data_IF_540403350593
#
_entry.id   IF_540403350593
#
_cell.length_a   1.000
_cell.length_b   1.000
_cell.length_c   1.000
_cell.angle_alpha   90.00
_cell.angle_beta   90.00
_cell.angle_gamma   90.00
#
_symmetry.space_group_name_H-M   'P 1'
#
loop_
_entity.id
_entity.type
_entity.pdbx_description
1 polymer ?
#
# COMPACT_ATOMS: atom_id res chain seq x y z
N UNK A 1 27.93 31.46 6.27
CA UNK A 1 27.71 30.33 6.90
C UNK A 1 27.27 29.26 6.24
N UNK A 2 28.26 28.00 6.09
CA UNK A 2 28.17 26.77 5.60
C UNK A 2 26.24 26.38 5.52
N UNK A 3 25.91 26.69 4.36
CA UNK A 3 24.84 25.98 4.07
C UNK A 3 24.26 24.34 5.08
N UNK A 4 23.05 24.46 6.22
CA UNK A 4 23.38 22.75 6.54
C UNK A 4 22.67 21.83 6.08
N UNK A 5 21.03 22.35 5.67
CA UNK A 5 20.75 21.84 4.98
C UNK A 5 21.05 22.31 3.08
N UNK A 6 20.27 21.35 2.23
CA UNK A 6 20.40 21.38 0.77
C UNK A 6 19.30 22.54 0.53
N UNK A 7 18.68 22.23 0.62
CA UNK A 7 17.25 23.60 0.54
C UNK A 7 17.94 25.37 0.89
N UNK A 8 19.11 25.14 1.56
CA UNK A 8 19.72 26.21 1.88
C UNK A 8 20.62 26.52 1.13
N UNK A 9 21.10 25.89 0.60
CA UNK A 9 22.21 25.67 -0.11
C UNK A 9 22.06 26.80 -2.34
N UNK A 10 23.19 27.66 -2.18
CA UNK A 10 22.92 27.98 -3.58
C UNK A 10 22.82 26.68 -4.24
N UNK A 11 22.76 27.03 -5.85
CA UNK A 11 23.22 25.82 -7.01
C UNK A 11 24.50 25.49 -7.01
N UNK A 12 25.41 26.47 -6.97
CA UNK A 12 26.74 26.46 -7.09
C UNK A 12 27.66 25.79 -5.92
N UNK A 13 26.75 26.05 -4.61
CA UNK A 13 27.39 25.05 -3.51
C UNK A 13 26.84 23.70 -3.57
N UNK A 14 25.70 23.89 -3.98
CA UNK A 14 24.85 22.44 -3.93
C UNK A 14 25.36 21.60 -5.14
N UNK A 15 25.89 22.16 -6.33
CA UNK A 15 26.98 21.27 -7.30
C UNK A 15 27.96 20.72 -7.24
N UNK A 16 29.17 21.35 -6.00
CA UNK A 16 30.08 21.61 -5.69
C UNK A 16 30.25 20.68 -4.57
N UNK A 17 29.12 20.45 -3.55
CA UNK A 17 29.05 19.58 -2.12
C UNK A 17 28.12 18.89 -2.16
N UNK A 18 27.43 18.12 -3.47
CA UNK A 18 26.12 17.46 -3.62
C UNK A 18 26.25 16.22 -2.02
N UNK A 19 27.48 15.38 -2.32
CA UNK A 19 27.41 14.52 -1.81
C UNK A 19 27.61 14.82 0.00
N UNK A 20 27.72 15.53 0.76
CA UNK A 20 27.70 16.39 1.93
C UNK A 20 26.48 16.22 2.06
N UNK A 21 25.57 17.19 1.25
CA UNK A 21 24.17 17.36 1.46
C UNK A 21 23.15 16.14 1.50
N UNK A 22 23.49 14.87 0.13
CA UNK A 22 23.27 13.11 0.36
C UNK A 22 22.92 12.99 1.76
N UNK A 23 24.01 13.25 2.72
CA UNK A 23 24.13 12.90 3.82
C UNK A 23 23.57 13.62 5.08
N UNK A 24 23.57 14.67 4.89
CA UNK A 24 22.31 15.43 5.85
C UNK A 24 20.91 14.96 5.44
N UNK A 25 20.11 14.61 4.01
CA UNK A 25 19.20 14.20 3.57
C UNK A 25 18.84 12.71 4.26
N UNK A 26 19.85 11.84 4.41
CA UNK A 26 19.90 11.18 4.81
C UNK A 26 20.10 10.92 6.33
N UNK A 27 20.69 11.47 6.86
CA UNK A 27 20.59 11.28 8.32
C UNK A 27 19.25 11.87 8.79
N UNK A 28 18.75 12.71 7.93
CA UNK A 28 16.86 13.40 8.99
C UNK A 28 15.81 12.32 8.42
N UNK A 29 16.45 11.22 7.26
CA UNK A 29 15.38 10.49 6.88
C UNK A 29 15.05 9.24 8.30
N UNK A 30 13.97 8.97 8.91
CA UNK A 30 13.64 8.00 9.80
C UNK A 30 12.73 6.78 9.03
N UNK A 31 12.81 5.97 10.07
CA UNK A 31 12.29 4.59 9.11
C UNK A 31 10.98 3.81 10.39
N UNK A 32 10.19 3.90 9.66
CA UNK A 32 8.49 3.25 10.78
C UNK A 32 8.92 1.78 10.97
N UNK A 33 9.25 0.97 10.80
CA UNK A 33 8.83 -0.63 10.37
C UNK A 33 8.29 -1.06 11.70
N UNK A 34 8.80 -0.55 12.92
CA UNK A 34 8.21 -0.79 14.32
C UNK A 34 6.68 -0.79 14.47
N UNK A 35 5.87 0.22 13.59
CA UNK A 35 5.19 0.70 14.12
C UNK A 35 4.34 1.11 12.74
N UNK A 36 2.98 0.70 12.19
CA UNK A 36 2.28 0.44 11.06
C UNK A 36 0.35 0.78 11.36
N UNK A 37 0.10 2.00 10.93
CA UNK A 37 -1.43 2.46 10.79
C UNK A 37 -2.12 1.01 10.54
N UNK A 38 -3.21 0.66 11.95
CA UNK A 38 -4.61 0.24 11.71
C UNK A 38 -5.43 0.05 10.52
N UNK A 39 -5.40 1.48 10.01
CA UNK A 39 -6.87 1.59 9.32
C UNK A 39 -7.73 1.46 9.18
N UNK A 40 -8.96 1.79 8.61
CA UNK A 40 -9.81 1.16 8.56
C UNK A 40 -10.29 -0.35 8.53
N UNK A 41 -9.57 -0.90 7.80
CA UNK A 41 -9.71 -2.23 7.23
C UNK A 41 -9.13 -3.60 7.71
N UNK A 42 -8.51 -3.19 9.43
CA UNK A 42 -7.82 -3.97 10.20
C UNK A 42 -9.08 -4.78 10.66
N UNK A 43 -8.63 -5.79 10.46
CA UNK A 43 -9.53 -6.86 11.24
C UNK A 43 -8.20 -7.39 12.19
N UNK A 44 -9.02 -7.32 13.79
CA UNK A 44 -8.37 -7.39 15.06
C UNK A 44 -8.53 -8.91 14.74
N UNK A 45 -7.15 -9.01 16.07
CA UNK A 45 -7.18 -10.91 16.26
C UNK A 45 -8.75 -11.52 16.58
N UNK A 46 -9.44 -10.81 17.50
CA UNK A 46 -10.61 -11.06 18.41
C UNK A 46 -11.79 -11.20 16.68
N UNK A 47 -11.72 -10.49 16.64
CA UNK A 47 -12.90 -10.54 14.76
C UNK A 47 -12.50 -11.94 13.96
N UNK A 48 -11.39 -11.86 13.52
CA UNK A 48 -10.75 -12.71 13.01
C UNK A 48 -10.37 -14.46 13.22
N UNK A 49 -10.90 -14.28 14.73
CA UNK A 49 -11.06 -15.54 15.29
C UNK A 49 -12.62 -15.52 15.38
N UNK A 50 -13.10 -15.07 15.39
CA UNK A 50 -14.84 -15.00 15.16
C UNK A 50 -15.57 -15.93 14.13
N UNK A 51 -14.09 -15.11 12.88
CA UNK A 51 -14.89 -15.74 11.44
C UNK A 51 -14.51 -16.78 11.54
N UNK A 52 -13.43 -17.81 12.18
CA UNK A 52 -12.60 -18.94 12.09
C UNK A 52 -13.24 -19.65 12.59
N UNK A 53 -13.47 -19.58 13.75
CA UNK A 53 -14.45 -20.45 14.81
C UNK A 53 -16.03 -20.90 14.40
N UNK A 54 -16.63 -19.72 13.44
CA UNK A 54 -17.85 -20.19 13.01
C UNK A 54 -17.50 -20.38 12.22
N UNK A 55 -16.56 -20.82 10.91
CA UNK A 55 -16.33 -21.75 9.78
C UNK A 55 -15.80 -23.12 10.97
N UNK A 56 -15.34 -23.34 11.77
CA UNK A 56 -15.21 -24.32 12.22
C UNK A 56 -15.95 -25.14 12.82
N UNK A 57 -17.09 -24.28 13.73
CA UNK A 57 -18.40 -24.98 13.94
C UNK A 57 -19.37 -25.77 12.99
N UNK A 58 -19.15 -24.70 12.02
CA UNK A 58 -20.40 -25.76 10.67
C UNK A 58 -19.81 -26.34 9.95
N UNK A 59 -18.60 -26.58 9.87
CA UNK A 59 -17.39 -27.40 9.20
C UNK A 59 -17.13 -28.63 9.97
N UNK A 60 -17.75 -28.58 11.60
CA UNK A 60 -18.05 -29.95 12.52
C UNK A 60 -15.99 -30.57 12.83
N UNK A 61 -15.79 -28.99 12.87
CA UNK A 61 -14.24 -29.09 12.85
C UNK A 61 -13.37 -29.34 11.70
N UNK A 62 -13.54 -29.17 10.79
CA UNK A 62 -13.27 -29.53 9.10
C UNK A 62 -13.43 -30.76 9.23
N UNK A 63 -13.94 -31.55 9.78
CA UNK A 63 -14.40 -32.89 9.04
C UNK A 63 -15.41 -32.92 7.90
N UNK A 64 -16.16 -32.09 7.51
CA UNK A 64 -16.80 -31.60 6.28
C UNK A 64 -16.97 -30.21 5.46
N UNK A 65 -16.61 -29.92 4.18
CA UNK A 65 -16.66 -28.46 4.01
C UNK A 65 -17.64 -28.92 2.71
N UNK A 66 -18.79 -28.43 3.22
CA UNK A 66 -20.17 -28.39 2.04
C UNK A 66 -20.62 -27.82 1.52
N UNK A 67 -20.19 -26.95 0.38
CA UNK A 67 -20.28 -25.26 -0.17
C UNK A 67 -22.09 -24.75 -0.46
N UNK A 68 -22.92 -25.21 0.38
CA UNK A 68 -24.24 -24.68 0.74
C UNK A 68 -24.42 -24.02 2.03
N UNK A 69 -23.74 -24.75 2.83
CA UNK A 69 -23.95 -24.44 4.34
C UNK A 69 -22.82 -23.71 4.62
N UNK A 70 -21.35 -23.19 4.22
CA UNK A 70 -20.34 -22.29 4.15
C UNK A 70 -20.93 -21.14 3.06
N UNK A 71 -21.36 -21.64 1.76
CA UNK A 71 -22.19 -19.91 1.28
C UNK A 71 -22.60 -19.47 2.21
N UNK A 72 -23.79 -20.19 3.10
CA UNK A 72 -25.43 -19.47 3.39
C UNK A 72 -24.65 -18.64 4.66
N UNK A 73 -23.32 -19.72 5.50
CA UNK A 73 -22.31 -19.00 6.64
C UNK A 73 -21.67 -18.01 6.46
N UNK A 74 -21.18 -17.57 4.76
CA UNK A 74 -20.55 -16.71 4.59
C UNK A 74 -21.06 -15.27 4.30
N UNK A 75 -22.54 -15.76 3.79
CA UNK A 75 -23.44 -14.49 3.61
C UNK A 75 -23.66 -13.81 5.21
N UNK A 76 -23.86 -14.51 6.45
CA UNK A 76 -24.22 -14.13 7.67
C UNK A 76 -22.98 -13.73 8.37
N UNK A 77 -21.74 -14.35 8.38
CA UNK A 77 -20.43 -14.18 8.30
C UNK A 77 -19.74 -13.76 7.81
N UNK A 78 -19.72 -12.57 7.18
CA UNK A 78 -18.73 -12.86 5.92
C UNK A 78 -17.30 -13.02 5.82
N UNK A 79 -16.58 -12.73 7.23
CA UNK A 79 -15.08 -13.06 7.58
C UNK A 79 -14.74 -14.61 7.18
N UNK A 80 -15.83 -15.38 7.16
CA UNK A 80 -15.57 -16.88 6.54
C UNK A 80 -14.52 -16.90 5.46
N UNK A 81 -15.27 -16.06 4.34
CA UNK A 81 -14.71 -15.75 2.94
C UNK A 81 -13.05 -15.39 3.17
N UNK A 82 -12.63 -14.51 4.46
CA UNK A 82 -11.08 -14.17 4.39
C UNK A 82 -10.36 -15.11 4.92
N UNK A 83 -11.28 -16.06 6.13
CA UNK A 83 -10.45 -17.12 6.29
C UNK A 83 -10.12 -18.19 5.52
N UNK A 84 -11.22 -18.94 4.62
CA UNK A 84 -11.07 -19.68 3.64
C UNK A 84 -9.96 -19.30 2.64
N UNK A 85 -9.91 -18.13 2.38
CA UNK A 85 -8.67 -17.47 1.10
C UNK A 85 -7.20 -17.78 1.91
N UNK A 86 -7.55 -16.97 3.42
CA UNK A 86 -5.87 -17.65 3.94
C UNK A 86 -5.59 -19.25 4.71
N UNK A 87 -6.59 -19.53 4.43
CA UNK A 87 -6.50 -21.14 4.67
C UNK A 87 -5.78 -21.71 3.11
N UNK A 88 -6.56 -21.03 1.97
CA UNK A 88 -5.69 -21.53 0.57
C UNK A 88 -4.16 -20.67 0.29
N UNK A 89 -4.07 -19.58 1.19
CA UNK A 89 -2.89 -18.95 0.85
C UNK A 89 -2.91 -18.10 -0.09
N UNK A 90 -3.97 -17.32 -0.72
CA UNK A 90 -4.47 -16.56 -1.59
C UNK A 90 -4.12 -15.20 -1.50
N UNK A 91 -4.40 -14.34 -2.11
CA UNK A 91 -4.73 -12.97 -2.78
C UNK A 91 -5.97 -12.98 -3.14
N UNK A 92 -6.40 -12.13 -3.11
CA UNK A 92 -8.29 -11.99 -3.56
C UNK A 92 -8.09 -12.05 -5.28
N UNK A 93 -7.17 -11.65 -6.02
CA UNK A 93 -6.66 -11.34 -7.10
C UNK A 93 -6.88 -13.33 -7.73
N UNK A 94 -5.70 -14.07 -7.33
CA UNK A 94 -5.26 -15.13 -7.69
C UNK A 94 -7.02 -16.29 -6.95
N UNK A 95 -7.31 -16.15 -6.06
CA UNK A 95 -8.66 -16.80 -5.81
C UNK A 95 -9.58 -16.43 -6.56
N UNK A 96 -10.00 -15.19 -7.46
CA UNK A 96 -11.25 -15.58 -8.23
C UNK A 96 -10.60 -15.68 -9.72
N UNK A 97 -9.00 -15.77 -9.91
CA UNK A 97 -8.69 -16.53 -10.93
C UNK A 97 -8.77 -17.96 -11.05
N UNK A 98 -8.86 -18.41 -10.00
CA UNK A 98 -8.81 -19.68 -10.11
C UNK A 98 -10.45 -20.09 -9.92
N UNK A 99 -11.36 -19.82 -9.42
CA UNK A 99 -12.83 -19.58 -9.17
C UNK A 99 -13.02 -19.63 -10.54
N UNK A 100 -13.00 -18.20 -11.63
CA UNK A 100 -13.35 -17.78 -12.30
C UNK A 100 -12.73 -19.49 -13.60
N UNK A 101 -12.04 -19.75 -13.61
CA UNK A 101 -11.27 -21.05 -14.34
C UNK A 101 -12.09 -22.00 -14.21
N UNK A 102 -12.76 -22.16 -13.11
CA UNK A 102 -13.36 -23.51 -12.44
C UNK A 102 -14.56 -23.62 -12.63
N UNK A 103 -15.60 -22.38 -12.76
CA UNK A 103 -16.77 -22.01 -12.78
C UNK A 103 -17.37 -21.78 -14.05
N UNK A 104 -16.20 -21.58 -15.25
CA UNK A 104 -16.50 -20.61 -15.95
C UNK A 104 -17.23 -19.25 -16.42
N UNK A 105 -16.84 -18.92 -15.02
CA UNK A 105 -18.47 -17.25 -14.74
C UNK A 105 -16.85 -15.87 -14.61
N UNK A 106 -17.20 -15.07 -15.28
CA UNK A 106 -16.37 -13.84 -14.87
C UNK A 106 -16.08 -13.69 -13.75
N UNK A 107 -15.09 -13.71 -13.18
CA UNK A 107 -14.64 -13.22 -11.71
C UNK A 107 -13.49 -12.56 -12.11
N UNK A 108 -13.61 -10.84 -12.07
CA UNK A 108 -12.79 -10.28 -11.97
C UNK A 108 -11.66 -9.76 -10.98
N UNK A 109 -10.04 -9.63 -10.95
CA UNK A 109 -9.85 -9.17 -9.22
C UNK A 109 -10.37 -8.15 -9.06
N UNK A 110 -10.80 -7.01 -9.70
CA UNK A 110 -10.97 -5.72 -9.17
C UNK A 110 -12.72 -6.64 -7.92
N UNK A 111 -13.94 -7.11 -8.63
CA UNK A 111 -14.58 -7.72 -7.83
C UNK A 111 -13.93 -8.35 -6.79
N UNK A 112 -13.27 -9.44 -6.55
CA UNK A 112 -12.41 -10.42 -5.36
C UNK A 112 -11.69 -9.04 -4.41
N UNK A 113 -11.18 -8.09 -5.11
CA UNK A 113 -10.32 -6.97 -4.15
C UNK A 113 -11.29 -6.03 -3.09
N UNK A 114 -12.34 -5.74 -3.94
CA UNK A 114 -13.70 -5.08 -3.44
C UNK A 114 -14.88 -5.73 -3.02
N UNK A 115 -14.36 -6.72 -2.73
CA UNK A 115 -15.45 -8.01 -1.83
C UNK A 115 -14.56 -8.08 -0.15
N UNK A 116 -13.47 -8.22 -0.41
CA UNK A 116 -12.22 -8.98 0.42
C UNK A 116 -12.20 -7.02 1.47
N UNK A 117 -11.88 -6.35 0.24
CA UNK A 117 -11.87 -4.85 1.36
C UNK A 117 -13.20 -4.88 2.07
N UNK A 118 -14.25 -4.90 1.55
CA UNK A 118 -15.69 -4.44 2.01
C UNK A 118 -15.68 -5.62 3.57
N UNK A 119 -15.70 -7.08 3.34
CA UNK A 119 -15.73 -7.72 4.95
C UNK A 119 -14.57 -7.07 5.91
N UNK A 120 -13.40 -6.50 5.29
CA UNK A 120 -12.72 -6.10 6.21
C UNK A 120 -12.97 -4.90 7.15
N UNK A 121 -13.51 -3.85 5.87
CA UNK A 121 -14.06 -2.26 6.92
C UNK A 121 -15.58 -2.77 7.76
N UNK A 122 -16.33 -4.11 7.47
CA UNK A 122 -17.36 -4.53 8.22
C UNK A 122 -17.66 -5.33 8.58
N UNK A 123 -16.28 -6.83 9.43
CA UNK A 123 -16.71 -8.01 9.05
C UNK A 123 -17.78 -8.96 9.79
N UNK A 124 -18.59 -8.09 10.61
CA UNK A 124 -19.66 -8.29 11.10
C UNK A 124 -21.22 -7.91 10.43
N UNK A 125 -20.96 -7.20 9.54
CA UNK A 125 -22.15 -7.15 8.49
C UNK A 125 -22.26 -8.11 7.40
N UNK A 126 -23.52 -8.70 7.43
CA UNK A 126 -24.11 -9.82 6.41
C UNK A 126 -24.11 -9.18 4.63
N UNK A 127 -23.32 -10.08 4.24
CA UNK A 127 -24.33 -9.76 2.45
C UNK A 127 -25.07 -10.10 2.20
N UNK A 128 -25.74 -9.16 1.46
CA UNK A 128 -27.29 -9.48 0.62
C UNK A 128 -26.42 -9.41 -0.74
N UNK A 129 -26.01 -10.04 -1.81
CA UNK A 129 -25.59 -10.13 -2.94
C UNK A 129 -26.94 -10.29 -3.55
N UNK A 130 -26.64 -9.56 -4.74
CA UNK A 130 -27.79 -9.58 -6.37
C UNK A 130 -27.53 -10.73 -6.81
N UNK A 131 -28.52 -11.03 -8.11
CA UNK A 131 -28.74 -11.88 -8.23
C UNK A 131 -27.36 -12.18 -9.66
N UNK A 132 -26.37 -11.46 -9.68
CA UNK A 132 -25.48 -11.18 -10.49
C UNK A 132 -24.17 -11.53 -9.56
N UNK A 133 -24.07 -10.80 -8.19
CA UNK A 133 -23.12 -11.38 -7.36
C UNK A 133 -22.99 -12.79 -6.35
N UNK A 134 -24.04 -13.28 -6.21
CA UNK A 134 -24.48 -14.31 -5.58
C UNK A 134 -23.60 -15.66 -6.24
N UNK A 135 -23.52 -15.76 -7.51
CA UNK A 135 -22.91 -17.02 -8.17
C UNK A 135 -21.52 -16.53 -8.06
N UNK A 136 -21.06 -15.36 -8.50
CA UNK A 136 -19.53 -15.07 -8.12
C UNK A 136 -19.05 -16.00 -6.76
N UNK A 137 -19.90 -15.53 -5.57
CA UNK A 137 -19.32 -15.34 -4.29
C UNK A 137 -19.63 -17.05 -4.07
N UNK A 138 -20.26 -17.63 -4.81
CA UNK A 138 -20.59 -18.95 -4.87
C UNK A 138 -19.50 -20.21 -5.14
N UNK A 139 -18.76 -19.83 -6.43
CA UNK A 139 -17.76 -20.20 -7.17
C UNK A 139 -16.55 -20.02 -6.53
N UNK A 140 -16.33 -18.60 -5.38
CA UNK A 140 -15.55 -18.63 -4.96
C UNK A 140 -15.41 -19.48 -3.66
N UNK A 141 -16.52 -19.90 -2.95
CA UNK A 141 -16.65 -20.90 -1.71
C UNK A 141 -16.45 -22.37 -2.06
N UNK A 142 -17.25 -22.60 -3.72
CA UNK A 142 -17.02 -23.95 -3.89
C UNK A 142 -15.43 -24.17 -4.37
N UNK A 143 -14.53 -22.97 -5.43
CA UNK A 143 -13.34 -23.49 -5.43
C UNK A 143 -12.55 -24.23 -3.82
N UNK A 144 -12.72 -23.15 -2.79
CA UNK A 144 -11.89 -23.08 -1.26
C UNK A 144 -12.46 -24.55 -1.15
N UNK A 145 -13.84 -24.72 -1.19
CA UNK A 145 -14.06 -26.03 -0.07
C UNK A 145 -13.69 -27.23 -1.09
N UNK A 146 -13.20 -27.49 -2.41
CA UNK A 146 -12.02 -28.26 -3.61
C UNK A 146 -11.59 -28.65 -3.09
N UNK A 147 -10.54 -27.37 -2.96
CA UNK A 147 -8.80 -27.21 -3.07
C UNK A 147 -8.69 -27.64 -1.57
N UNK A 148 -9.49 -27.08 -0.76
CA UNK A 148 -9.35 -27.65 0.79
C UNK A 148 -9.66 -29.06 1.46
N UNK A 149 -10.48 -29.52 0.38
CA UNK A 149 -10.75 -31.20 0.55
C UNK A 149 -9.36 -32.11 -0.31
N UNK A 150 -9.21 -31.69 -1.27
CA UNK A 150 -8.55 -32.43 -2.58
C UNK A 150 -6.59 -32.63 -1.69
N UNK A 151 -6.57 -31.24 -0.79
CA UNK A 151 -5.27 -31.08 -0.25
C UNK A 151 -4.09 -30.72 -1.68
N UNK A 152 -2.65 -31.04 -1.35
CA UNK A 152 -1.72 -30.63 -2.11
C UNK A 152 -1.34 -31.72 -3.14
N UNK A 153 -2.26 -31.91 -4.11
CA UNK A 153 -1.52 -32.88 -5.64
C UNK A 153 0.51 -32.73 -5.48
N UNK A 154 0.51 -34.22 -5.78
CA UNK A 154 2.01 -34.74 -6.27
C UNK A 154 2.67 -33.46 -7.21
N UNK A 155 3.56 -32.93 -6.66
CA UNK A 155 4.51 -32.07 -7.11
C UNK A 155 5.89 -32.46 -7.38
N UNK A 156 6.89 -31.77 -8.56
CA UNK A 156 7.82 -32.08 -8.64
C UNK A 156 8.83 -31.76 -7.59
N UNK A 157 10.18 -32.20 -7.19
CA UNK A 157 10.82 -31.77 -6.45
C UNK A 157 11.40 -30.62 -6.13
N UNK A 158 11.35 -30.16 -6.88
CA UNK A 158 11.52 -28.24 -7.38
C UNK A 158 10.71 -27.54 -7.44
N UNK A 159 9.26 -27.83 -7.22
CA UNK A 159 8.36 -27.49 -7.41
C UNK A 159 7.65 -27.14 -6.16
N UNK A 160 7.05 -26.45 -5.40
CA UNK A 160 6.12 -26.14 -3.98
C UNK A 160 4.76 -26.00 -4.67
N UNK A 161 4.15 -26.95 -4.34
CA UNK A 161 2.53 -26.39 -4.58
C UNK A 161 1.85 -25.56 -2.76
N UNK A 162 1.05 -24.76 -3.70
CA UNK A 162 0.56 -23.86 -2.54
C UNK A 162 0.10 -23.80 -1.49
N UNK A 163 -0.94 -25.52 -1.41
CA UNK A 163 -1.48 -26.45 -0.27
C UNK A 163 -0.19 -26.99 -0.04
N UNK A 164 1.00 -27.24 -0.38
CA UNK A 164 1.90 -27.97 0.45
C UNK A 164 2.21 -27.47 1.92
N UNK A 165 1.50 -27.30 2.93
CA UNK A 165 1.80 -26.68 3.94
C UNK A 165 0.91 -27.55 5.04
N UNK A 166 1.48 -27.33 6.19
CA UNK A 166 0.63 -28.03 7.41
C UNK A 166 -0.72 -28.17 8.08
N UNK A 167 -0.92 -27.59 7.55
CA UNK A 167 -2.49 -27.66 7.39
C UNK A 167 -3.35 -27.85 6.48
N UNK A 168 -2.84 -27.79 5.35
CA UNK A 168 -4.15 -28.53 3.94
C UNK A 168 -2.93 -29.41 3.20
N UNK A 169 -1.89 -29.94 3.01
CA UNK A 169 -1.04 -30.88 2.39
C UNK A 169 -2.10 -31.68 2.27
N UNK A 170 -2.76 -32.55 3.77
CA UNK A 170 -3.48 -33.76 3.37
C UNK A 170 -4.71 -33.59 3.64
N UNK A 171 -5.20 -32.13 2.72
CA UNK A 171 -6.87 -32.12 2.76
C UNK A 171 -7.12 -31.70 4.02
N UNK A 172 -8.42 -31.84 4.71
CA UNK A 172 -9.07 -31.89 5.56
C UNK A 172 -8.46 -32.67 6.83
N UNK A 173 -7.85 -33.51 6.79
CA UNK A 173 -7.31 -34.47 7.91
C UNK A 173 -6.05 -33.64 8.16
N UNK A 174 -5.39 -32.67 7.82
CA UNK A 174 -4.06 -31.84 7.98
C UNK A 174 -5.12 -30.78 8.82
N UNK A 175 -6.25 -29.70 8.08
CA UNK A 175 -6.80 -28.85 8.77
C UNK A 175 -7.16 -29.08 10.44
N UNK A 176 -8.03 -29.99 10.10
CA UNK A 176 -8.20 -30.74 11.62
C UNK A 176 -7.81 -30.68 12.33
N UNK A 177 -6.08 -31.28 12.01
CA UNK A 177 -5.04 -31.86 13.02
C UNK A 177 -4.77 -30.69 13.77
N UNK A 178 -4.46 -29.60 12.51
CA UNK A 178 -4.16 -28.12 13.32
C UNK A 178 -5.08 -27.55 14.08
N UNK A 179 -6.09 -27.53 13.74
CA UNK A 179 -7.49 -26.98 14.80
C UNK A 179 -7.32 -28.22 16.30
N UNK A 180 -7.18 -29.50 15.61
CA UNK A 180 -7.04 -29.95 17.20
C UNK A 180 -6.02 -30.06 17.95
N UNK A 181 -5.09 -30.22 17.46
CA UNK A 181 -3.79 -30.17 18.51
C UNK A 181 -2.47 -28.66 18.55
N UNK A 182 -3.32 -27.98 17.71
CA UNK A 182 -2.41 -26.77 17.48
C UNK A 182 -1.11 -26.81 16.82
N UNK A 183 -0.51 -25.55 16.43
CA UNK A 183 1.06 -25.54 15.58
C UNK A 183 1.89 -25.43 16.63
N UNK A 184 3.12 -25.94 15.91
CA UNK A 184 4.48 -26.08 16.58
C UNK A 184 5.03 -24.40 15.96
N UNK A 185 5.27 -23.81 17.05
CA UNK A 185 6.54 -22.37 16.59
C UNK A 185 6.63 -22.28 15.55
N UNK A 186 7.84 -23.26 15.45
CA UNK A 186 8.61 -23.36 14.47
C UNK A 186 7.65 -23.50 13.05
N UNK A 187 6.74 -24.22 12.99
CA UNK A 187 5.74 -24.13 11.54
C UNK A 187 5.39 -22.53 11.65
N UNK A 188 5.03 -22.05 12.73
CA UNK A 188 4.30 -20.77 12.31
C UNK A 188 5.14 -19.71 12.19
N UNK A 189 6.67 -19.95 12.43
CA UNK A 189 7.69 -19.33 11.74
C UNK A 189 7.87 -19.23 10.35
N UNK A 190 7.99 -20.70 10.19
CA UNK A 190 8.12 -21.12 8.76
C UNK A 190 7.22 -20.96 8.11
N UNK A 191 5.34 -20.72 7.85
CA UNK A 191 4.34 -20.15 7.22
C UNK A 191 4.81 -18.52 6.77
N UNK A 192 5.22 -17.89 8.03
CA UNK A 192 5.57 -16.45 7.87
C UNK A 192 7.32 -16.16 7.10
N UNK A 193 7.63 -17.31 6.94
CA UNK A 193 8.62 -16.99 5.74
C UNK A 193 8.27 -17.29 4.59
N UNK A 194 7.44 -18.28 4.57
CA UNK A 194 6.61 -18.32 3.24
C UNK A 194 5.56 -17.28 2.58
N UNK A 195 4.78 -16.91 3.58
CA UNK A 195 3.73 -15.37 3.57
C UNK A 195 4.32 -13.97 3.47
N UNK A 196 5.43 -13.86 4.26
CA UNK A 196 5.59 -12.38 4.94
C UNK A 196 4.71 -11.83 5.62
N UNK A 197 4.97 -11.91 7.17
CA UNK A 197 4.71 -11.27 8.12
C UNK A 197 3.66 -9.76 7.60
N UNK A 198 2.19 -9.89 7.89
CA UNK A 198 1.69 -8.31 7.93
C UNK A 198 1.54 -7.99 6.23
N UNK A 199 2.29 -9.29 5.45
CA UNK A 199 1.67 -8.26 3.43
C UNK A 199 0.73 -8.08 3.45
N UNK A 200 -0.69 -9.09 3.63
CA UNK A 200 -1.80 -8.19 3.29
C UNK A 200 -2.86 -7.19 4.05
N UNK A 201 -1.74 -6.43 5.50
CA UNK A 201 -1.94 -5.80 6.24
C UNK A 201 -1.45 -4.45 5.70
N UNK A 202 -0.03 -4.38 5.19
CA UNK A 202 0.89 -3.31 4.57
C UNK A 202 0.30 -2.82 3.58
N UNK A 203 -0.23 -4.18 2.51
CA UNK A 203 -0.64 -4.07 1.20
C UNK A 203 -1.99 -2.83 1.25
N UNK A 204 -2.50 -3.38 2.19
CA UNK A 204 -3.68 -2.40 2.94
C UNK A 204 -3.84 -0.99 3.05
N UNK A 205 -2.85 -0.91 3.48
CA UNK A 205 -2.64 0.89 4.34
C UNK A 205 -1.26 1.10 3.54
N UNK A 206 -1.24 1.21 2.90
CA UNK A 206 -0.17 1.71 1.55
C UNK A 206 -0.24 3.28 1.09
N UNK A 207 -1.46 3.52 1.57
CA UNK A 207 -1.80 4.51 1.22
C UNK A 207 -2.03 5.57 2.42
N UNK A 208 -2.44 5.27 3.28
CA UNK A 208 -2.47 5.44 5.02
C UNK A 208 -0.84 6.37 5.21
N UNK A 209 -0.09 5.34 4.88
CA UNK A 209 1.45 5.49 5.36
C UNK A 209 2.09 6.27 4.27
N UNK A 210 1.45 7.04 2.98
CA UNK A 210 1.81 7.85 2.14
C UNK A 210 0.72 8.96 2.68
N UNK A 211 -0.27 9.34 3.42
CA UNK A 211 -1.23 9.63 3.79
C UNK A 211 -0.45 10.87 5.13
N UNK A 212 0.10 10.17 5.86
CA UNK A 212 0.81 10.89 6.87
C UNK A 212 1.96 11.97 6.50
N UNK A 213 2.64 11.83 5.32
CA UNK A 213 3.58 12.85 4.70
C UNK A 213 2.60 14.06 3.97
N UNK A 214 1.66 13.34 3.54
CA UNK A 214 0.61 14.47 2.83
C UNK A 214 -0.25 15.13 3.76
N UNK A 215 -0.34 14.82 5.17
CA UNK A 215 -1.61 15.49 5.90
C UNK A 215 -0.35 16.36 6.59
N UNK A 216 1.09 16.13 6.41
CA UNK A 216 1.87 17.02 7.57
C UNK A 216 2.43 18.21 6.60
N UNK A 217 2.19 18.15 5.24
CA UNK A 217 2.56 19.23 4.64
C UNK A 217 1.22 20.10 4.65
N UNK A 218 0.20 19.05 4.19
CA UNK A 218 -1.20 20.21 3.95
C UNK A 218 -1.56 21.13 5.19
N UNK A 219 -1.20 20.54 6.38
CA UNK A 219 -0.97 21.27 8.13
C UNK A 219 -0.34 22.61 8.19
N UNK A 220 1.31 22.57 7.33
CA UNK A 220 1.71 23.06 7.30
C UNK A 220 1.63 24.59 6.51
N UNK A 221 0.66 23.77 5.51
CA UNK A 221 0.35 25.02 4.11
C UNK A 221 -1.33 25.93 4.08
N UNK A 222 -2.01 25.50 5.44
CA UNK A 222 -2.88 25.65 6.20
C UNK A 222 -2.61 26.45 7.05
N UNK A 223 -1.49 26.20 8.18
CA UNK A 223 -1.22 27.11 9.17
C UNK A 223 -0.53 28.22 8.70
N UNK A 224 0.29 28.28 7.36
CA UNK A 224 0.94 29.46 7.41
C UNK A 224 -0.19 30.17 6.24
N UNK A 225 -1.56 29.84 6.21
CA UNK A 225 -2.66 30.56 5.29
C UNK A 225 -2.50 30.29 3.64
N UNK A 226 -1.51 29.42 3.39
CA UNK A 226 -1.01 29.18 1.59
C UNK A 226 -2.37 28.51 0.80
N UNK A 227 -3.11 29.35 -0.07
CA UNK A 227 -4.13 28.61 -1.06
C UNK A 227 -3.23 27.21 -1.65
N UNK A 228 -3.98 26.02 -1.94
CA UNK A 228 -3.27 25.37 -2.79
C UNK A 228 -4.26 24.16 -3.20
N UNK A 229 -4.25 23.47 -4.45
CA UNK A 229 -4.88 22.39 -4.66
C UNK A 229 -4.34 21.24 -4.47
N UNK A 230 -4.76 20.19 -3.55
CA UNK A 230 -4.47 19.08 -3.09
C UNK A 230 -5.27 17.95 -4.51
N UNK A 231 -4.40 17.34 -5.28
CA UNK A 231 -4.48 16.04 -6.08
C UNK A 231 -5.44 14.90 -5.50
N UNK A 232 -5.84 14.35 -6.24
CA UNK A 232 -6.18 13.01 -5.77
C UNK A 232 -5.60 11.42 -6.72
N UNK A 233 -5.49 10.29 -5.74
CA UNK A 233 -5.32 9.84 -7.41
C UNK A 233 -5.33 9.85 -8.20
N UNK A 234 -4.71 9.36 -9.57
CA UNK A 234 -4.84 9.04 -11.51
C UNK A 234 -6.11 10.34 -11.39
N UNK A 235 -6.22 11.33 -10.68
CA UNK A 235 -6.79 12.84 -11.04
C UNK A 235 -5.77 13.12 -12.30
N UNK A 236 -6.74 13.70 -13.43
CA UNK A 236 -5.41 14.58 -14.40
C UNK A 236 -6.37 16.00 -13.91
N UNK A 237 -4.71 16.41 -14.33
CA UNK A 237 -4.79 18.20 -14.21
C UNK A 237 -4.20 18.58 -15.68
N UNK A 238 -5.18 19.58 -16.13
CA UNK A 238 -4.07 19.74 -17.51
C UNK A 238 -2.39 20.47 -17.51
N UNK A 239 -1.72 20.02 -18.30
CA UNK A 239 -0.91 20.22 -18.43
C UNK A 239 0.44 18.81 -17.64
N UNK A 240 -0.39 18.59 -16.72
CA UNK A 240 0.25 17.47 -16.00
C UNK A 240 0.15 16.04 -17.12
N UNK A 241 1.41 14.95 -17.22
CA UNK A 241 0.79 13.18 -17.73
C UNK A 241 0.38 12.86 -16.33
N UNK A 242 1.17 13.39 -14.75
CA UNK A 242 0.35 12.66 -13.53
C UNK A 242 0.60 13.66 -12.93
N UNK A 243 -1.01 14.06 -12.02
CA UNK A 243 -0.95 15.32 -11.46
C UNK A 243 0.08 15.15 -9.91
N UNK A 244 0.32 16.06 -9.82
CA UNK A 244 1.63 16.21 -8.56
C UNK A 244 0.55 16.38 -7.40
N UNK A 245 0.63 16.37 -6.03
CA UNK A 245 0.30 15.58 -4.89
C UNK A 245 -0.30 17.11 -4.57
N UNK A 246 0.12 18.20 -4.20
CA UNK A 246 -0.14 19.36 -4.27
C UNK A 246 0.52 20.47 -5.42
N UNK A 247 -0.46 21.73 -5.93
CA UNK A 247 -0.07 22.49 -6.26
C UNK A 247 -0.28 23.62 -5.83
N UNK A 248 0.23 24.83 -6.03
CA UNK A 248 0.37 26.34 -5.43
C UNK A 248 0.16 27.01 -5.71
N UNK A 249 -0.52 28.47 -6.27
CA UNK A 249 -1.51 28.28 -5.42
C UNK A 249 -2.80 27.87 -5.92
N UNK A 250 -2.65 27.93 -7.21
CA UNK A 250 -4.01 26.70 -7.86
C UNK A 250 -3.29 25.73 -8.94
N UNK A 251 -4.22 25.14 -9.67
CA UNK A 251 -4.23 24.51 -10.63
C UNK A 251 -4.16 25.45 -12.33
N UNK A 252 -4.70 26.41 -11.99
CA UNK A 252 -4.75 27.46 -13.33
C UNK A 252 -3.57 27.88 -13.49
N UNK A 253 -2.74 28.37 -12.53
CA UNK A 253 -1.56 29.21 -12.39
C UNK A 253 -0.40 28.44 -11.76
N UNK A 254 -0.10 27.49 -11.50
CA UNK A 254 0.82 26.35 -11.15
C UNK A 254 2.04 27.42 -10.72
N UNK A 255 2.32 27.73 -9.59
CA UNK A 255 4.05 28.62 -9.43
C UNK A 255 4.73 27.45 -8.48
N UNK A 256 3.85 26.30 -7.84
CA UNK A 256 4.98 25.55 -6.92
C UNK A 256 4.00 24.53 -7.04
N UNK A 257 5.00 23.49 -7.64
CA UNK A 257 4.17 22.02 -6.76
C UNK A 257 5.15 21.30 -5.71
N UNK A 258 4.20 20.62 -5.32
CA UNK A 258 4.78 19.53 -4.43
C UNK A 258 4.76 18.21 -4.55
N UNK A 259 5.58 17.16 -4.54
CA UNK A 259 5.92 16.10 -4.47
C UNK A 259 5.97 15.27 -3.45
N UNK A 260 5.05 14.34 -2.13
CA UNK A 260 5.27 13.82 -1.64
C UNK A 260 5.01 12.22 -1.78
N UNK A 261 6.57 11.69 -1.10
CA UNK A 261 6.48 10.20 -1.46
C UNK A 261 7.20 9.48 -0.66
N UNK A 262 6.81 8.31 0.28
CA UNK A 262 7.55 7.59 1.07
C UNK A 262 8.18 6.48 0.50
N UNK A 263 9.18 5.46 0.82
CA UNK A 263 9.64 4.01 0.60
C UNK A 263 10.47 3.67 1.93
N UNK A 264 10.10 2.36 2.09
CA UNK A 264 10.83 1.39 3.11
C UNK A 264 11.92 0.32 2.14
N UNK A 265 11.53 0.28 0.70
CA UNK A 265 12.46 -0.26 0.29
C UNK A 265 13.27 0.04 -0.75
N UNK A 266 14.65 -0.51 -1.35
CA UNK A 266 15.25 0.29 -2.33
C UNK A 266 14.36 -0.07 -3.69
N UNK A 267 13.54 -0.81 -4.08
CA UNK A 267 12.63 -1.16 -5.29
C UNK A 267 12.30 0.00 -6.01
N UNK A 268 11.62 0.38 -5.12
CA UNK A 268 10.15 1.67 -5.72
C UNK A 268 11.14 2.78 -5.45
N UNK A 269 11.78 3.51 -4.76
CA UNK A 269 13.06 4.37 -4.10
C UNK A 269 13.22 5.25 -5.69
N UNK A 270 13.38 4.27 -6.59
CA UNK A 270 14.26 4.65 -8.19
C UNK A 270 13.60 4.93 -8.62
N UNK A 271 11.87 4.57 -9.06
CA UNK A 271 10.69 4.97 -9.70
C UNK A 271 10.37 6.75 -9.19
N UNK A 272 10.20 6.38 -8.01
CA UNK A 272 9.72 8.23 -7.53
C UNK A 272 10.74 8.79 -7.30
N UNK A 273 12.32 8.67 -7.34
CA UNK A 273 13.15 9.30 -7.59
C UNK A 273 12.73 9.95 -9.26
N UNK A 274 12.34 9.61 -10.12
CA UNK A 274 12.40 9.55 -11.60
C UNK A 274 11.33 10.44 -11.91
N UNK A 275 10.28 10.04 -11.14
CA UNK A 275 8.81 10.77 -10.82
C UNK A 275 9.31 12.01 -10.53
N UNK A 276 9.77 12.55 -9.58
CA UNK A 276 10.45 14.13 -9.18
C UNK A 276 11.08 14.91 -10.22
N UNK A 277 12.24 13.95 -10.37
CA UNK A 277 12.81 14.35 -12.14
C UNK A 277 11.92 14.89 -13.29
N UNK A 278 11.03 14.19 -13.01
CA UNK A 278 10.31 14.73 -14.73
C UNK A 278 9.18 15.33 -14.42
N UNK A 279 8.93 15.94 -12.84
CA UNK A 279 8.60 17.68 -12.69
C UNK A 279 8.96 18.20 -12.48
N UNK A 280 10.20 18.20 -12.73
CA UNK A 280 11.60 19.43 -12.45
C UNK A 280 11.62 19.39 -14.36
N UNK A 281 11.65 18.67 -15.24
CA UNK A 281 11.98 18.72 -16.49
C UNK A 281 10.97 19.42 -17.11
N UNK A 282 9.30 19.16 -16.30
CA UNK A 282 8.10 19.82 -16.72
C UNK A 282 8.14 21.16 -16.63
N UNK A 283 9.17 21.51 -15.40
CA UNK A 283 9.14 23.00 -14.61
C UNK A 283 9.49 23.87 -15.69
N UNK A 284 11.25 22.99 -16.39
CA UNK A 284 12.30 23.68 -17.20
C UNK A 284 11.81 23.85 -18.71
N UNK A 285 10.96 23.00 -19.15
CA UNK A 285 10.47 23.15 -20.36
C UNK A 285 9.44 23.77 -20.78
N UNK A 286 8.35 23.92 -19.85
CA UNK A 286 7.27 24.61 -19.69
C UNK A 286 6.27 24.03 -20.89
N UNK A 287 5.69 22.79 -20.13
CA UNK A 287 4.53 21.80 -20.75
C UNK A 287 3.46 23.13 -21.87
N UNK A 288 2.77 22.46 -22.32
CA UNK A 288 2.04 23.20 -23.84
C UNK A 288 0.98 24.35 -22.47
N UNK A 289 0.30 23.72 -21.54
CA UNK A 289 -0.35 24.81 -20.38
C UNK A 289 0.12 24.93 -19.34
N UNK A 290 1.57 25.08 -18.96
CA UNK A 290 2.01 24.96 -17.96
C UNK A 290 3.05 26.41 -17.53
N UNK A 291 2.92 27.49 -17.33
CA UNK A 291 4.20 28.40 -16.29
C UNK A 291 5.28 27.89 -16.61
N UNK A 292 6.82 28.17 -17.31
CA UNK A 292 7.76 27.49 -16.95
C UNK A 292 8.41 28.19 -15.99
N UNK A 293 8.74 27.31 -15.59
CA UNK A 293 9.71 27.66 -14.61
C UNK A 293 8.86 27.72 -12.91
N UNK A 294 8.39 27.24 -12.59
CA UNK A 294 7.24 26.67 -11.23
C UNK A 294 8.44 25.83 -10.09
N UNK A 295 8.34 26.14 -9.28
CA UNK A 295 9.18 25.23 -8.07
C UNK A 295 9.05 24.18 -7.72
N UNK A 296 9.49 23.54 -7.99
CA UNK A 296 9.40 21.63 -7.44
C UNK A 296 10.08 21.59 -6.24
N UNK A 297 9.06 20.86 -5.26
CA UNK A 297 9.38 20.96 -4.16
C UNK A 297 8.88 19.05 -3.66
N UNK A 298 10.21 18.37 -3.33
CA UNK A 298 10.17 17.00 -3.02
C UNK A 298 10.11 16.53 -1.99
N UNK A 299 8.85 16.25 -1.05
CA UNK A 299 8.75 16.00 0.57
C UNK A 299 9.21 14.81 0.47
N UNK A 300 10.10 13.73 1.52
CA UNK A 300 10.37 12.40 0.93
C UNK A 300 10.53 11.57 2.89
N UNK A 301 9.92 10.30 2.66
CA UNK A 301 9.86 9.68 4.04
C UNK A 301 10.52 8.21 3.69
N UNK A 302 11.07 7.78 4.86
CA UNK A 302 11.65 6.40 5.16
C UNK A 302 13.01 5.83 4.13
N UNK A 303 13.29 4.49 4.93
CA UNK A 303 14.85 4.58 4.82
C UNK A 303 14.94 4.01 2.68
N UNK A 304 13.68 4.00 2.31
CA UNK A 304 14.15 3.31 0.87
C UNK A 304 15.01 4.50 0.21
N UNK A 305 15.18 5.79 0.35
CA UNK A 305 16.13 6.64 -0.30
C UNK A 305 16.87 6.81 0.29
N UNK A 306 17.76 5.99 1.36
CA UNK A 306 18.89 6.49 1.94
C UNK A 306 20.21 4.52 1.02
N UNK A 307 18.98 4.51 0.14
CA UNK A 307 20.16 3.08 -0.56
C UNK A 307 20.68 3.30 -1.52
N UNK A 308 20.27 4.52 -2.52
CA UNK A 308 21.28 4.84 -3.71
C UNK A 308 21.37 6.31 -3.44
N UNK A 309 22.86 7.11 -3.39
CA UNK A 309 23.36 8.05 -3.41
C UNK A 309 22.61 9.06 -4.68
N UNK A 310 23.79 8.29 -5.35
CA UNK A 310 23.26 8.64 -6.92
C UNK A 310 21.92 9.26 -7.20
N UNK A 311 21.06 8.41 -7.32
CA UNK A 311 19.50 8.71 -7.29
C UNK A 311 18.66 9.81 -6.30
N UNK A 312 19.53 10.17 -5.31
CA UNK A 312 19.73 11.33 -3.96
C UNK A 312 20.00 12.58 -4.71
N UNK A 313 21.27 12.51 -5.02
CA UNK A 313 22.13 13.62 -5.47
C UNK A 313 21.43 13.99 -6.95
N UNK A 314 21.09 13.22 -8.06
CA UNK A 314 19.69 13.76 -9.16
C UNK A 314 18.93 14.66 -8.65
N UNK A 315 18.22 13.84 -7.92
CA UNK A 315 16.79 14.33 -7.13
C UNK A 315 17.25 15.85 -6.69
N UNK A 316 18.21 16.05 -5.54
CA UNK A 316 18.79 17.37 -5.09
C UNK A 316 18.60 18.07 -6.38
N UNK A 317 19.81 17.91 -7.05
CA UNK A 317 19.95 18.65 -8.66
C UNK A 317 18.70 19.18 -9.27
N UNK A 318 17.66 18.07 -9.76
CA UNK A 318 16.71 18.50 -9.71
C UNK A 318 15.93 19.62 -9.70
N UNK A 319 15.96 19.42 -8.08
CA UNK A 319 14.60 20.01 -7.34
C UNK A 319 15.43 21.29 -6.54
N UNK A 320 16.65 22.16 -7.31
CA UNK A 320 17.83 22.70 -6.66
C UNK A 320 17.46 22.71 -5.25
N UNK A 321 17.64 21.44 -4.77
CA UNK A 321 18.08 21.26 -3.09
C UNK A 321 16.93 21.27 -2.39
N UNK A 322 15.33 21.51 -3.05
CA UNK A 322 13.89 21.27 -2.46
C UNK A 322 13.53 20.30 -2.06
N UNK A 323 14.41 19.54 -1.21
CA UNK A 323 13.76 18.37 -0.97
C UNK A 323 13.73 18.38 0.79
N UNK A 324 13.17 17.96 0.88
CA UNK A 324 12.32 17.72 2.66
C UNK A 324 12.24 16.88 3.29
N UNK A 325 12.57 16.09 4.99
CA UNK A 325 12.14 14.84 5.41
C UNK A 325 10.91 15.17 6.28
N UNK A 326 10.46 14.32 6.70
CA UNK A 326 9.02 15.06 7.67
C UNK A 326 9.78 15.53 8.85
N UNK A 327 11.32 15.20 9.13
CA UNK A 327 11.72 16.09 10.55
C UNK A 327 12.42 17.31 9.76
N UNK A 328 12.66 17.84 8.61
CA UNK A 328 12.61 18.82 8.15
C UNK A 328 11.60 19.65 7.63
N UNK A 329 10.01 18.96 7.84
CA UNK A 329 9.19 19.92 7.37
C UNK A 329 8.80 21.05 7.73
N UNK A 330 8.86 21.41 9.29
CA UNK A 330 8.83 22.50 9.50
C UNK A 330 9.63 24.04 9.13
N UNK A 331 10.50 23.63 8.12
CA UNK A 331 11.35 24.43 7.39
C UNK A 331 10.85 24.60 6.19
N UNK A 332 9.75 23.96 5.49
CA UNK A 332 9.02 23.83 4.14
C UNK A 332 9.14 25.21 3.41
N UNK A 333 8.51 26.12 4.24
CA UNK A 333 7.57 27.42 3.95
C UNK A 333 8.60 28.24 3.79
N UNK A 334 9.68 28.38 5.09
CA UNK A 334 10.57 29.50 4.74
C UNK A 334 11.38 29.48 3.84
N UNK A 335 12.09 28.12 3.37
CA UNK A 335 13.37 28.19 2.37
C UNK A 335 12.86 27.50 1.48
N UNK A 336 11.44 27.74 0.84
CA UNK A 336 11.19 27.70 -0.28
C UNK A 336 10.03 28.83 -0.95
N UNK A 337 9.58 29.67 -2.27
CA UNK A 337 8.37 29.75 -2.71
C UNK A 337 7.38 29.85 -2.21
N UNK A 338 7.32 29.37 -0.98
CA UNK A 338 5.87 29.08 -0.33
C UNK A 338 5.55 30.38 0.57
N UNK A 339 6.66 30.91 1.01
CA UNK A 339 6.65 32.01 1.73
C UNK A 339 5.81 33.33 1.07
N UNK A 340 5.55 33.54 -0.08
CA UNK A 340 5.63 34.46 -1.16
C UNK A 340 3.80 34.32 -0.93
N UNK A 341 3.51 33.47 -0.50
CA UNK A 341 2.45 33.07 -0.52
C UNK A 341 1.08 33.27 0.98
N UNK A 342 2.35 33.20 1.55
CA UNK A 342 1.49 33.73 3.20
C UNK A 342 0.82 34.55 3.46
N UNK A 343 -0.68 34.34 4.01
CA UNK A 343 -1.22 35.49 4.16
C UNK A 343 -1.18 35.49 5.84
N UNK A 344 -0.92 36.90 5.82
CA UNK A 344 -0.66 36.91 7.11
C UNK A 344 -1.77 37.37 8.18
N UNK A 345 -1.89 36.41 9.36
CA UNK A 345 -3.75 36.13 10.17
C UNK A 345 -2.85 37.64 11.36
#
# INVERSE_FOLDING_TARGET
MASTYPFEASFEELSAHADAFVDEVFASLESGFLVMPRGQGFVAFPDFENGYETLKQVTENFSKLEEPIIFATALRVPLVLVVLRTMLGFTPSEWAYVAGQSSGLEITQGFARSLDRKIRLNPMTPLRPSPVIEPRIRALVEIACKMLSDGAPTTPPELLHRLDKADTRGGLSSAKAAAAMGVPYAMLLYERFLGRPFAGHRDSISELVGDVLELAIETELTNAGISFRKTRRAERVPGFDQAPDFIVPSEFNPQIVIEAKITEDDGTARDKVTRIQHLASLSASGGPSLPRGFEVIACIGGRGFKQRREDMKKMLLATKGKVFTVKTLTKLIEFTRLKEFRTTR
#
